data_IF_674717942149
#
_entry.id   IF_674717942149
#
_cell.length_a   1.000
_cell.length_b   1.000
_cell.length_c   1.000
_cell.angle_alpha   90.00
_cell.angle_beta   90.00
_cell.angle_gamma   90.00
#
_symmetry.space_group_name_H-M   'P 1'
#
loop_
_entity.id
_entity.type
_entity.pdbx_description
1 polymer ?
#
# COMPACT_ATOMS: atom_id res chain seq x y z
N UNK A 1 48.52 20.91 30.76
CA UNK A 1 47.09 20.28 30.70
C UNK A 1 46.43 19.12 31.79
N UNK A 2 45.42 19.69 32.29
CA UNK A 2 45.64 18.79 33.58
C UNK A 2 44.89 17.37 33.52
N UNK A 3 45.17 16.15 34.34
CA UNK A 3 44.85 15.25 34.39
C UNK A 3 43.22 15.04 34.48
N UNK A 4 42.54 16.15 34.94
CA UNK A 4 41.12 16.59 34.61
C UNK A 4 40.41 16.67 33.39
N UNK A 5 41.34 17.30 32.83
CA UNK A 5 40.89 17.94 30.87
C UNK A 5 40.82 17.13 30.36
N UNK A 6 42.22 15.68 30.86
CA UNK A 6 42.21 14.65 29.72
C UNK A 6 40.96 13.36 30.18
N UNK A 7 40.78 13.05 31.71
CA UNK A 7 39.95 13.00 31.77
C UNK A 7 38.60 13.06 31.19
N UNK A 8 37.87 14.39 31.17
CA UNK A 8 36.50 14.84 30.53
C UNK A 8 36.28 14.59 29.22
N UNK A 9 37.55 14.64 28.31
CA UNK A 9 37.55 14.77 27.22
C UNK A 9 37.75 13.07 26.72
N UNK A 10 38.21 12.28 27.53
CA UNK A 10 37.71 10.79 27.36
C UNK A 10 36.28 10.40 27.88
N UNK A 11 35.70 10.86 28.73
CA UNK A 11 34.14 10.75 29.19
C UNK A 11 33.14 11.02 28.56
N UNK A 12 33.93 12.48 27.94
CA UNK A 12 32.73 12.90 26.91
C UNK A 12 32.55 11.91 25.24
N UNK A 13 34.29 11.65 24.41
CA UNK A 13 33.96 10.97 23.98
C UNK A 13 33.69 9.23 24.07
N UNK A 14 33.92 8.63 25.34
CA UNK A 14 33.09 7.65 25.56
C UNK A 14 31.56 7.34 25.54
N UNK A 15 31.33 8.89 26.00
CA UNK A 15 29.57 9.13 26.48
C UNK A 15 29.28 9.17 24.96
N UNK A 16 30.13 10.19 24.03
CA UNK A 16 29.92 9.75 22.38
C UNK A 16 29.83 8.52 21.36
N UNK A 17 30.95 7.73 22.26
CA UNK A 17 30.47 6.34 21.57
C UNK A 17 29.53 5.49 21.88
N UNK A 18 29.20 5.46 22.90
CA UNK A 18 28.17 4.59 23.79
C UNK A 18 26.73 5.36 22.70
N UNK A 19 26.53 7.10 22.38
CA UNK A 19 25.31 7.61 22.10
C UNK A 19 25.23 7.44 20.32
N UNK A 20 26.37 7.05 19.67
CA UNK A 20 26.33 6.48 18.42
C UNK A 20 25.94 4.88 18.42
N UNK A 21 26.76 3.94 19.35
CA UNK A 21 26.55 2.94 19.16
C UNK A 21 24.47 2.12 19.44
N UNK A 22 24.10 3.12 20.43
CA UNK A 22 22.71 3.09 20.62
C UNK A 22 21.85 3.76 19.29
N UNK A 23 22.21 4.90 18.64
CA UNK A 23 21.55 5.36 17.35
C UNK A 23 21.78 4.06 16.39
N UNK A 24 23.03 3.59 16.27
CA UNK A 24 23.02 2.70 15.25
C UNK A 24 22.13 1.26 15.43
N UNK A 25 22.08 0.93 16.33
CA UNK A 25 20.98 -0.07 17.16
C UNK A 25 19.54 0.18 16.71
N UNK A 26 18.96 1.31 17.30
CA UNK A 26 17.92 2.01 16.68
C UNK A 26 17.62 2.04 15.52
N UNK A 27 18.37 2.68 14.56
CA UNK A 27 18.45 2.27 13.15
C UNK A 27 18.55 1.23 12.23
N UNK A 28 18.82 0.32 13.03
CA UNK A 28 18.84 -1.12 12.99
C UNK A 28 17.33 -1.61 12.63
N UNK A 29 17.24 -1.61 14.19
CA UNK A 29 15.90 -1.71 15.04
C UNK A 29 14.46 -1.30 14.24
N UNK A 30 14.62 0.25 14.40
CA UNK A 30 13.59 0.69 13.35
C UNK A 30 13.37 0.25 11.73
N UNK A 31 14.67 0.01 10.97
CA UNK A 31 14.60 -0.42 9.62
C UNK A 31 13.97 -2.05 9.54
N UNK A 32 14.73 -2.84 10.84
CA UNK A 32 14.05 -4.24 10.71
C UNK A 32 12.07 -4.18 11.12
N UNK A 33 11.62 -3.26 11.41
CA UNK A 33 10.63 -3.02 12.18
C UNK A 33 9.94 -2.97 10.68
N UNK A 34 10.30 -1.63 9.75
CA UNK A 34 9.94 -1.20 8.43
C UNK A 34 9.69 -2.51 7.50
N UNK A 35 10.52 -3.09 7.23
CA UNK A 35 10.93 -4.57 6.35
C UNK A 35 9.27 -4.91 6.83
N UNK A 36 9.57 -5.92 8.15
CA UNK A 36 8.00 -6.57 8.43
C UNK A 36 6.87 -5.62 8.14
N UNK A 37 6.42 -4.16 8.57
CA UNK A 37 5.41 -3.49 8.04
C UNK A 37 5.24 -3.51 6.65
N UNK A 38 5.65 -3.68 5.62
CA UNK A 38 5.53 -3.61 4.38
C UNK A 38 5.47 -4.57 4.04
N UNK A 39 6.39 -6.20 4.40
CA UNK A 39 5.70 -7.22 4.05
C UNK A 39 4.19 -7.87 4.38
N UNK A 40 3.69 -7.24 5.43
CA UNK A 40 2.81 -7.48 6.28
C UNK A 40 1.36 -6.67 4.92
N UNK A 41 2.10 -5.22 4.87
CA UNK A 41 0.80 -4.91 3.90
C UNK A 41 1.08 -5.33 2.43
N UNK A 42 1.59 -5.14 1.58
CA UNK A 42 1.43 -6.08 0.44
C UNK A 42 1.13 -7.79 0.47
N UNK A 43 1.09 -8.58 1.51
CA UNK A 43 0.62 -9.69 1.72
C UNK A 43 -0.71 -9.11 1.78
N UNK A 44 -1.35 -8.42 2.64
CA UNK A 44 -2.68 -7.78 2.41
C UNK A 44 -3.30 -7.38 1.32
N UNK A 45 -2.37 -6.68 0.53
CA UNK A 45 -3.36 -6.06 -0.50
C UNK A 45 -2.96 -7.05 -1.51
N UNK A 46 -2.20 -8.02 -1.71
CA UNK A 46 -2.25 -9.36 -2.42
C UNK A 46 -3.89 -9.88 -1.89
N UNK A 47 -4.11 -10.49 -0.70
CA UNK A 47 -4.80 -11.27 -0.31
C UNK A 47 -6.04 -10.39 -0.35
N UNK A 48 -6.21 -9.26 -0.93
CA UNK A 48 -7.15 -8.70 -1.01
C UNK A 48 -8.03 -8.84 -2.21
N UNK A 49 -6.79 -8.56 -3.07
CA UNK A 49 -6.90 -8.87 -5.11
C UNK A 49 -7.63 -10.39 -5.52
N UNK A 50 -6.98 -11.14 -4.16
CA UNK A 50 -6.90 -12.59 -4.51
C UNK A 50 -8.46 -13.01 -4.09
N UNK A 51 -8.76 -12.44 -3.50
CA UNK A 51 -10.40 -12.34 -2.88
C UNK A 51 -10.93 -11.92 -3.60
N UNK A 52 -10.62 -10.62 -4.29
CA UNK A 52 -11.58 -10.70 -5.44
C UNK A 52 -11.29 -10.82 -6.74
N UNK A 53 -10.98 -12.22 -6.76
CA UNK A 53 -10.50 -12.80 -8.13
C UNK A 53 -9.52 -12.45 -9.11
N UNK A 54 -9.08 -11.38 -8.35
CA UNK A 54 -7.74 -10.63 -9.66
C UNK A 54 -6.82 -11.58 -9.88
N UNK A 55 -5.84 -12.61 -9.24
CA UNK A 55 -4.96 -13.61 -9.77
C UNK A 55 -5.25 -14.48 -10.06
N UNK A 56 -4.20 -14.68 -11.33
CA UNK A 56 -4.52 -16.37 -11.86
C UNK A 56 -4.15 -17.14 -10.57
N UNK A 57 -4.99 -18.60 -10.54
CA UNK A 57 -5.14 -19.59 -9.14
C UNK A 57 -5.47 -18.50 -8.06
N UNK A 58 -6.34 -17.51 -7.66
CA UNK A 58 -7.05 -16.87 -6.66
C UNK A 58 -7.61 -18.40 -5.75
N UNK A 59 -7.88 -19.25 -6.29
CA UNK A 59 -8.64 -20.35 -5.71
C UNK A 59 -7.59 -20.66 -4.51
N UNK A 60 -6.38 -21.12 -4.63
CA UNK A 60 -4.85 -21.14 -4.38
C UNK A 60 -4.83 -20.33 -2.99
N UNK A 61 -4.63 -19.21 -3.83
CA UNK A 61 -4.13 -17.59 -3.11
C UNK A 61 -4.90 -17.36 -1.92
N UNK A 62 -6.37 -17.74 -2.19
CA UNK A 62 -7.14 -17.17 -0.81
C UNK A 62 -7.49 -18.48 0.29
N UNK A 63 -6.74 -19.46 0.07
CA UNK A 63 -6.67 -20.80 1.11
C UNK A 63 -6.07 -19.95 2.58
N UNK A 64 -6.81 -20.44 3.66
CA UNK A 64 -6.34 -19.40 4.75
C UNK A 64 -5.95 -20.45 6.15
N UNK A 65 -4.96 -20.67 6.56
CA UNK A 65 -4.38 -21.82 7.29
C UNK A 65 -5.64 -21.61 8.45
N UNK A 66 -6.21 -22.30 8.88
CA UNK A 66 -7.31 -22.59 10.61
C UNK A 66 -6.79 -21.72 11.68
N UNK A 67 -5.32 -22.63 12.41
CA UNK A 67 -5.23 -22.01 13.17
C UNK A 67 -4.53 -20.46 13.31
N UNK A 68 -3.92 -20.28 12.31
CA UNK A 68 -3.14 -18.91 12.36
C UNK A 68 -3.92 -17.85 11.72
N UNK A 69 -4.62 -18.09 11.33
CA UNK A 69 -5.88 -17.34 10.26
C UNK A 69 -4.80 -16.61 9.37
N UNK A 70 -3.54 -17.33 9.31
CA UNK A 70 -2.63 -16.04 7.72
C UNK A 70 -3.16 -17.18 6.35
N UNK A 71 -3.43 -16.20 5.14
CA UNK A 71 -3.02 -17.00 3.91
C UNK A 71 -1.64 -17.34 3.73
N UNK A 72 -1.31 -18.83 4.19
CA UNK A 72 0.00 -18.94 3.78
C UNK A 72 0.19 -18.93 2.33
N UNK A 73 -0.63 -19.53 1.84
CA UNK A 73 -0.12 -19.23 0.15
C UNK A 73 0.21 -18.00 -0.45
N UNK A 74 -0.45 -16.94 0.01
CA UNK A 74 -0.60 -15.76 -0.69
C UNK A 74 0.46 -15.32 -0.06
N UNK A 75 1.29 -15.04 1.42
CA UNK A 75 2.14 -14.83 1.87
C UNK A 75 3.51 -15.53 1.09
N UNK A 76 3.95 -16.88 0.73
CA UNK A 76 4.84 -17.10 -0.12
C UNK A 76 4.48 -16.99 -1.35
N UNK A 77 3.59 -16.80 -1.84
CA UNK A 77 3.76 -16.07 -3.48
C UNK A 77 4.51 -14.76 -3.12
N UNK A 78 4.12 -13.63 -2.91
CA UNK A 78 4.50 -12.45 -1.96
C UNK A 78 6.52 -12.05 -2.00
N UNK A 79 6.79 -13.48 -0.97
CA UNK A 79 7.57 -13.46 -0.67
C UNK A 79 8.76 -14.25 -1.97
N UNK A 80 8.45 -15.41 -2.96
CA UNK A 80 8.92 -15.50 -3.92
C UNK A 80 8.95 -14.91 -5.19
N UNK A 81 8.33 -13.56 -5.16
CA UNK A 81 8.20 -12.70 -5.98
C UNK A 81 9.61 -11.65 -5.26
N UNK A 82 9.40 -11.35 -4.15
CA UNK A 82 9.97 -10.31 -4.18
C UNK A 82 11.75 -10.79 -3.63
N UNK A 83 11.63 -11.94 -3.11
CA UNK A 83 12.93 -12.65 -3.39
C UNK A 83 13.63 -12.72 -4.69
N UNK A 84 13.07 -13.34 -5.43
CA UNK A 84 13.51 -13.27 -7.21
C UNK A 84 13.74 -11.79 -7.62
N UNK A 85 13.05 -10.37 -7.41
CA UNK A 85 13.52 -9.11 -7.30
C UNK A 85 14.63 -9.11 -6.78
N UNK A 86 14.68 -9.39 -5.80
CA UNK A 86 15.92 -9.26 -4.90
C UNK A 86 17.16 -9.86 -4.97
N UNK A 87 17.18 -10.99 -5.62
CA UNK A 87 18.25 -11.39 -6.24
C UNK A 87 18.72 -10.78 -7.85
N UNK A 88 18.04 -10.22 -8.61
CA UNK A 88 18.01 -9.98 -9.76
C UNK A 88 18.85 -8.44 -9.45
N UNK A 89 19.09 -7.82 -8.46
CA UNK A 89 19.63 -6.85 -7.83
C UNK A 89 20.98 -6.70 -7.34
N UNK A 90 21.33 -8.30 -6.95
CA UNK A 90 22.47 -8.58 -7.18
C UNK A 90 23.37 -8.84 -8.42
N UNK A 91 23.04 -9.08 -8.89
CA UNK A 91 23.85 -9.66 -10.60
C UNK A 91 24.10 -8.27 -11.19
N UNK A 92 23.67 -7.50 -11.42
CA UNK A 92 23.64 -6.26 -12.12
C UNK A 92 23.14 -4.52 -11.61
N UNK A 93 24.58 -3.48 -11.70
CA UNK A 93 24.08 -2.32 -11.28
C UNK A 93 22.81 -1.51 -12.39
N UNK A 94 22.63 -1.98 -13.36
CA UNK A 94 22.14 -1.62 -14.34
C UNK A 94 20.68 -2.18 -14.24
N UNK A 95 20.82 -3.50 -13.65
CA UNK A 95 19.14 -4.70 -13.17
C UNK A 95 18.70 -3.71 -12.01
N UNK A 96 19.46 -3.13 -10.50
CA UNK A 96 19.03 -2.49 -9.66
C UNK A 96 18.44 -1.08 -9.82
N UNK A 97 19.10 -0.65 -11.11
CA UNK A 97 18.24 0.83 -11.53
C UNK A 97 17.52 0.56 -12.59
N UNK A 98 17.31 0.06 -13.34
CA UNK A 98 15.88 -0.73 -13.93
C UNK A 98 14.80 -0.48 -13.25
N UNK A 99 15.21 -1.72 -12.24
CA UNK A 99 14.13 -2.43 -11.01
C UNK A 99 13.67 -0.63 -10.66
N UNK A 100 14.70 0.39 -10.18
CA UNK A 100 13.88 1.06 -9.00
C UNK A 100 12.99 2.44 -10.20
N UNK A 101 13.38 2.33 -11.64
CA UNK A 101 12.48 3.20 -12.32
C UNK A 101 11.32 2.32 -12.87
N UNK A 102 11.25 1.14 -13.07
CA UNK A 102 10.42 0.27 -12.60
C UNK A 102 8.99 0.27 -12.09
N UNK A 103 9.53 0.48 -10.39
CA UNK A 103 8.72 0.60 -8.93
C UNK A 103 8.34 1.96 -9.08
N UNK A 104 8.99 2.85 -9.03
CA UNK A 104 8.69 4.79 -9.17
C UNK A 104 7.63 5.11 -10.33
N UNK A 105 7.78 4.13 -11.75
CA UNK A 105 6.91 4.54 -12.95
C UNK A 105 5.94 3.73 -12.47
N UNK A 106 5.88 2.73 -11.82
CA UNK A 106 4.36 2.16 -11.54
C UNK A 106 3.33 1.94 -10.45
N UNK A 107 4.48 2.62 -9.52
CA UNK A 107 3.76 4.07 -8.67
C UNK A 107 3.16 5.25 -9.48
N UNK A 108 3.89 5.82 -9.89
CA UNK A 108 3.13 7.55 -10.78
C UNK A 108 1.72 6.98 -11.53
N UNK A 109 2.21 5.93 -12.45
CA UNK A 109 0.49 5.38 -13.05
C UNK A 109 -0.48 4.80 -12.32
N UNK A 110 0.32 4.10 -11.16
CA UNK A 110 -1.04 3.62 -10.43
C UNK A 110 -1.74 5.03 -9.72
N UNK A 111 -1.09 6.16 -9.77
CA UNK A 111 -1.81 7.03 -8.93
C UNK A 111 -2.26 8.05 -10.40
N UNK A 112 -1.99 7.91 -11.04
CA UNK A 112 -2.37 8.59 -12.16
C UNK A 112 -4.26 8.30 -12.88
N UNK A 113 -4.38 7.06 -12.75
CA UNK A 113 -5.53 6.15 -12.90
C UNK A 113 -6.87 6.89 -12.20
N UNK A 114 -6.72 7.02 -10.75
CA UNK A 114 -8.05 7.64 -10.17
C UNK A 114 -8.16 8.97 -10.40
N UNK A 115 -6.69 9.78 -10.31
CA UNK A 115 -6.63 11.20 -10.67
C UNK A 115 -7.22 11.58 -12.05
N UNK A 116 -7.03 10.49 -12.86
CA UNK A 116 -7.75 10.76 -14.47
C UNK A 116 -9.03 10.11 -13.89
N UNK A 117 -9.33 9.46 -13.89
CA UNK A 117 -10.72 9.25 -13.85
C UNK A 117 -11.88 10.12 -12.89
N UNK A 118 -11.25 10.88 -11.73
CA UNK A 118 -11.51 12.18 -10.83
C UNK A 118 -11.81 13.05 -11.79
N UNK A 119 -11.21 13.34 -12.72
CA UNK A 119 -11.25 14.05 -14.32
C UNK A 119 -12.48 14.25 -14.97
N UNK A 120 -12.61 12.79 -15.38
CA UNK A 120 -13.28 12.55 -16.49
C UNK A 120 -14.79 11.90 -15.89
N UNK A 121 -14.77 10.59 -15.51
CA UNK A 121 -15.81 9.99 -15.39
C UNK A 121 -16.40 9.79 -14.17
N UNK A 122 -15.59 9.99 -12.77
CA UNK A 122 -16.15 10.06 -11.79
C UNK A 122 -16.85 11.56 -11.05
N UNK A 123 -16.58 12.47 -11.88
CA UNK A 123 -17.62 14.04 -11.28
C UNK A 123 -18.85 13.79 -11.50
N UNK A 124 -19.38 13.30 -12.19
CA UNK A 124 -20.93 12.84 -12.19
C UNK A 124 -21.44 11.45 -11.71
N UNK A 125 -20.65 10.63 -11.55
CA UNK A 125 -21.38 9.54 -10.87
C UNK A 125 -21.35 9.11 -9.50
N UNK A 126 -20.24 9.52 -8.77
CA UNK A 126 -19.53 9.12 -7.39
C UNK A 126 -20.83 10.58 -6.45
N UNK A 127 -21.30 9.92 -5.50
CA UNK A 127 -21.78 10.55 -4.16
C UNK A 127 -20.58 11.47 -3.65
N UNK A 128 -21.05 12.63 -3.66
CA UNK A 128 -20.10 13.67 -2.94
C UNK A 128 -19.79 13.07 -1.62
N UNK A 129 -18.33 12.38 -1.21
CA UNK A 129 -18.06 12.39 0.32
C UNK A 129 -18.16 13.32 1.14
N UNK A 130 -17.74 12.98 2.23
CA UNK A 130 -17.87 13.94 3.74
C UNK A 130 -16.72 15.17 3.21
N UNK A 131 -15.79 15.00 2.82
CA UNK A 131 -14.49 15.31 2.61
C UNK A 131 -14.68 15.99 1.05
N UNK A 132 -15.00 16.94 1.01
CA UNK A 132 -14.46 17.40 -0.76
C UNK A 132 -14.34 18.75 -1.11
N UNK A 133 -12.88 19.25 -1.91
CA UNK A 133 -12.33 20.09 -2.45
C UNK A 133 -12.89 21.38 -3.01
N UNK A 134 -14.41 20.76 -3.48
CA UNK A 134 -15.41 22.02 -4.36
C UNK A 134 -14.47 22.14 -5.39
N UNK A 135 -14.71 23.43 -5.77
CA UNK A 135 -13.93 23.61 -7.07
C UNK A 135 -12.68 24.03 -7.40
N UNK A 136 -11.91 23.45 -6.43
CA UNK A 136 -10.05 23.55 -6.21
C UNK A 136 -10.18 21.94 -6.67
N UNK A 137 -11.00 20.76 -6.52
CA UNK A 137 -10.67 19.54 -7.12
C UNK A 137 -10.14 19.46 -8.26
N UNK A 138 -11.03 19.69 -9.43
CA UNK A 138 -10.46 19.78 -10.93
C UNK A 138 -9.01 20.19 -11.23
N UNK A 139 -8.93 21.36 -10.64
CA UNK A 139 -7.72 22.31 -11.25
C UNK A 139 -6.38 21.21 -10.51
N UNK A 140 -6.33 21.23 -9.26
CA UNK A 140 -5.27 20.13 -8.93
C UNK A 140 -5.09 18.74 -9.20
N UNK A 141 -6.05 17.86 -9.63
CA UNK A 141 -6.44 17.07 -10.51
C UNK A 141 -5.72 17.29 -11.66
N UNK A 142 -5.53 18.08 -12.41
CA UNK A 142 -5.06 18.54 -13.44
C UNK A 142 -3.34 18.89 -13.56
N UNK A 143 -3.40 19.59 -12.52
CA UNK A 143 -2.20 19.99 -12.52
C UNK A 143 -1.33 18.94 -11.64
N UNK A 144 -1.69 17.67 -11.30
CA UNK A 144 -1.08 16.59 -10.84
C UNK A 144 -1.26 15.84 -11.96
N UNK A 145 -1.47 15.89 -12.74
CA UNK A 145 -1.65 14.63 -13.55
C UNK A 145 -0.49 15.12 -14.82
N UNK A 146 -0.76 16.62 -15.07
CA UNK A 146 0.38 17.25 -15.83
C UNK A 146 1.66 16.88 -15.64
N UNK A 147 1.90 17.08 -13.68
CA UNK A 147 3.14 17.10 -13.32
C UNK A 147 3.90 15.23 -13.47
N UNK A 148 2.95 14.54 -12.84
CA UNK A 148 3.06 13.00 -13.07
C UNK A 148 3.35 12.35 -14.78
N UNK A 149 2.76 12.96 -15.39
CA UNK A 149 3.23 12.87 -16.48
C UNK A 149 4.81 13.26 -17.31
N UNK A 150 5.46 14.21 -16.76
CA UNK A 150 6.26 14.94 -17.23
C UNK A 150 7.56 14.41 -16.16
N UNK A 151 7.02 14.17 -14.95
CA UNK A 151 8.34 13.35 -13.94
C UNK A 151 8.31 11.48 -14.49
N UNK A 152 7.28 11.18 -15.10
CA UNK A 152 7.56 9.81 -15.92
C UNK A 152 7.88 9.92 -17.57
N UNK A 153 8.15 11.01 -17.77
CA UNK A 153 8.56 10.88 -18.98
C UNK A 153 10.13 11.03 -18.72
N UNK A 154 10.63 11.83 -17.80
CA UNK A 154 11.80 12.50 -17.57
C UNK A 154 12.64 10.86 -16.69
N UNK A 155 11.92 10.15 -16.15
CA UNK A 155 12.59 9.05 -15.82
C UNK A 155 13.06 7.96 -16.67
N UNK A 156 12.37 8.04 -17.91
CA UNK A 156 12.78 7.47 -18.89
C UNK A 156 13.83 7.47 -19.75
N UNK A 157 14.12 8.76 -19.29
CA UNK A 157 15.66 9.01 -20.29
C UNK A 157 16.79 8.60 -19.38
N UNK A 158 18.00 7.86 -19.91
CA UNK A 158 18.99 7.59 -19.70
C UNK A 158 19.75 9.04 -18.63
N UNK A 159 20.40 8.63 -17.28
CA UNK A 159 20.92 9.79 -16.59
C UNK A 159 22.58 10.10 -17.35
N UNK A 160 23.02 9.43 -18.00
CA UNK A 160 24.51 9.23 -18.45
C UNK A 160 24.75 9.69 -20.00
N UNK A 161 25.96 10.33 -20.61
CA UNK A 161 25.95 10.13 -21.78
C UNK A 161 27.47 10.42 -22.00
N UNK A 162 27.99 9.54 -22.90
CA UNK A 162 27.55 8.86 -24.07
C UNK A 162 26.85 7.53 -23.76
N UNK A 163 25.62 7.54 -24.59
CA UNK A 163 24.47 6.23 -24.60
C UNK A 163 25.46 4.89 -24.73
N UNK A 164 25.70 3.97 -23.78
CA UNK A 164 26.25 2.55 -24.32
C UNK A 164 25.35 1.17 -24.42
N UNK A 165 24.85 0.16 -24.85
CA UNK A 165 24.05 -0.36 -24.10
C UNK A 165 23.94 -1.21 -22.94
N UNK A 166 25.43 -0.83 -22.81
CA UNK A 166 25.21 -1.16 -20.66
C UNK A 166 25.17 -0.17 -19.75
N UNK A 167 24.58 0.87 -20.04
CA UNK A 167 24.00 2.44 -19.71
C UNK A 167 22.85 2.80 -20.32
N UNK A 168 22.42 1.72 -20.90
CA UNK A 168 20.34 2.71 -21.58
C UNK A 168 19.93 1.71 -20.40
N UNK A 169 18.61 3.05 -20.14
CA UNK A 169 17.54 3.14 -19.34
C UNK A 169 16.81 1.78 -19.66
N UNK A 170 16.88 0.41 -19.72
CA UNK A 170 15.77 -0.76 -19.92
C UNK A 170 14.05 -0.71 -19.53
N UNK A 171 14.07 0.35 -18.39
CA UNK A 171 12.85 0.59 -17.52
C UNK A 171 11.82 0.63 -18.81
N UNK A 172 11.88 1.47 -19.76
CA UNK A 172 10.44 1.35 -20.69
C UNK A 172 10.19 0.08 -21.25
N UNK A 173 11.57 -0.66 -22.14
CA UNK A 173 11.07 -2.42 -22.93
C UNK A 173 10.68 -3.19 -21.37
N UNK A 174 11.18 -3.31 -20.32
CA UNK A 174 10.12 -4.17 -18.97
C UNK A 174 9.18 -3.52 -18.90
N UNK A 175 8.30 -2.03 -18.43
CA UNK A 175 7.48 -1.75 -18.17
C UNK A 175 5.90 -2.16 -19.30
N UNK A 176 6.55 -2.33 -20.73
CA UNK A 176 5.89 -1.68 -22.04
C UNK A 176 5.50 -3.55 -21.86
N UNK A 177 6.61 -4.28 -21.57
CA UNK A 177 6.02 -5.84 -21.15
C UNK A 177 5.25 -6.36 -20.36
N UNK A 178 5.57 -5.87 -19.15
CA UNK A 178 4.80 -6.21 -18.07
C UNK A 178 2.94 -5.35 -18.16
N UNK A 179 3.54 -4.67 -19.06
CA UNK A 179 1.97 -3.95 -19.19
C UNK A 179 0.85 -4.60 -20.58
N UNK A 180 1.93 -5.62 -21.07
CA UNK A 180 0.74 -6.10 -22.05
C UNK A 180 0.84 -6.88 -21.57
N UNK A 181 1.52 -7.67 -20.71
CA UNK A 181 0.95 -9.34 -20.38
C UNK A 181 -0.33 -8.97 -19.40
N UNK A 182 -0.13 -7.61 -18.63
CA UNK A 182 -1.03 -7.69 -17.68
C UNK A 182 -2.32 -7.02 -18.53
N UNK A 183 -2.58 -6.53 -19.61
CA UNK A 183 -3.86 -6.10 -20.38
C UNK A 183 -4.16 -7.73 -20.85
N UNK A 184 -3.21 -8.82 -21.84
CA UNK A 184 -3.36 -9.65 -21.99
C UNK A 184 -4.25 -10.39 -21.11
N UNK A 185 -3.56 -10.22 -20.11
CA UNK A 185 -4.22 -11.65 -18.75
C UNK A 185 -5.91 -10.94 -18.75
N UNK A 186 -5.67 -9.39 -18.03
CA UNK A 186 -7.10 -8.36 -18.22
C UNK A 186 -7.94 -9.11 -18.93
N UNK A 187 -7.73 -9.34 -20.46
CA UNK A 187 -8.70 -9.29 -21.88
C UNK A 187 -9.13 -11.01 -21.47
N UNK A 188 -8.19 -11.97 -20.97
CA UNK A 188 -8.69 -13.26 -21.22
C UNK A 188 -9.34 -14.01 -19.87
N UNK A 189 -8.48 -13.09 -18.83
CA UNK A 189 -9.45 -14.26 -17.55
C UNK A 189 -10.11 -12.89 -16.36
N UNK A 190 -8.96 -12.06 -16.17
CA UNK A 190 -9.55 -10.99 -15.30
C UNK A 190 -10.83 -10.35 -15.42
N UNK A 191 -11.32 -10.02 -16.73
CA UNK A 191 -12.35 -9.50 -16.91
C UNK A 191 -13.44 -10.16 -16.84
N UNK A 192 -13.54 -11.42 -16.64
CA UNK A 192 -14.87 -12.63 -16.35
C UNK A 192 -14.95 -13.10 -14.86
N UNK A 193 -13.77 -12.83 -14.20
CA UNK A 193 -13.14 -13.27 -12.80
C UNK A 193 -14.15 -11.95 -12.03
N UNK A 194 -13.28 -10.67 -12.56
CA UNK A 194 -13.74 -9.69 -11.46
C UNK A 194 -15.08 -8.97 -11.37
N UNK A 195 -16.11 -9.64 -10.19
CA UNK A 195 -17.12 -8.96 -9.80
C UNK A 195 -16.64 -7.61 -9.29
N UNK A 196 -17.28 -6.26 -9.99
CA UNK A 196 -16.95 -5.21 -9.30
C UNK A 196 -17.27 -5.10 -7.74
N UNK A 197 -16.52 -4.02 -6.90
CA UNK A 197 -16.86 -3.60 -5.11
C UNK A 197 -18.16 -4.40 -5.01
N UNK A 198 -18.25 -5.33 -4.11
CA UNK A 198 -19.59 -6.39 -3.17
C UNK A 198 -19.47 -5.09 -2.31
N UNK A 199 -20.75 -4.13 -2.52
CA UNK A 199 -21.48 -3.42 -1.66
C UNK A 199 -22.29 -4.18 -0.82
N UNK A 200 -21.90 -4.25 0.49
CA UNK A 200 -22.31 -4.71 1.90
C UNK A 200 -23.20 -4.08 2.28
N UNK A 201 -24.27 -3.09 1.59
CA UNK A 201 -24.77 -1.81 1.84
C UNK A 201 -25.82 -1.82 0.68
N UNK A 202 -25.94 -2.74 -0.55
CA UNK A 202 -26.93 -2.88 -1.28
C UNK A 202 -26.97 -4.37 -1.80
N UNK A 203 -26.25 -5.19 -1.15
CA UNK A 203 -26.90 -6.55 -1.42
C UNK A 203 -27.87 -7.28 -0.48
N UNK A 204 -29.09 -7.31 -1.46
CA UNK A 204 -30.25 -8.30 -0.12
C UNK A 204 -30.28 -9.77 0.00
N UNK A 205 -28.64 -10.36 -0.08
CA UNK A 205 -28.00 -11.72 -0.16
C UNK A 205 -28.35 -11.83 1.81
N UNK A 206 -29.32 -12.68 2.08
CA UNK A 206 -28.76 -12.60 3.59
C UNK A 206 -28.03 -12.94 4.50
N UNK A 207 -27.68 -12.01 4.83
CA UNK A 207 -26.46 -11.49 5.64
C UNK A 207 -26.49 -13.46 6.56
N UNK A 208 -25.19 -13.40 6.53
CA UNK A 208 -24.41 -14.91 7.45
C UNK A 208 -25.31 -15.13 8.50
N UNK A 209 -25.68 -15.85 9.18
CA UNK A 209 -26.63 -16.05 10.49
C UNK A 209 -25.25 -15.44 11.93
N UNK A 210 -25.20 -14.27 12.41
CA UNK A 210 -24.38 -13.91 13.58
C UNK A 210 -23.51 -12.73 13.27
N UNK A 211 -23.90 -11.60 12.42
CA UNK A 211 -23.60 -10.46 12.43
C UNK A 211 -24.25 -9.37 12.66
N UNK A 212 -24.64 -9.19 13.86
CA UNK A 212 -24.98 -8.20 14.82
C UNK A 212 -25.15 -6.70 13.92
N UNK A 213 -25.90 -6.15 13.12
CA UNK A 213 -25.74 -5.03 12.90
C UNK A 213 -25.55 -3.63 14.17
N UNK A 214 -24.20 -3.14 14.15
CA UNK A 214 -24.27 -1.86 14.90
C UNK A 214 -25.85 -1.39 15.43
N UNK A 215 -26.43 -1.47 14.45
CA UNK A 215 -27.69 -0.68 14.81
C UNK A 215 -28.84 -1.92 16.00
N UNK A 216 -28.41 -3.06 15.37
CA UNK A 216 -28.55 -3.91 16.40
C UNK A 216 -28.40 -4.07 17.42
N UNK A 217 -27.01 -4.28 17.84
CA UNK A 217 -26.66 -4.03 19.19
C UNK A 217 -26.74 -2.81 19.75
N UNK A 218 -26.80 -1.58 18.93
CA UNK A 218 -27.50 -0.29 19.90
C UNK A 218 -28.68 -0.17 20.36
N UNK A 219 -29.92 -0.90 19.75
CA UNK A 219 -31.05 -1.46 19.96
C UNK A 219 -31.28 -2.08 21.20
N UNK A 220 -30.14 -3.47 21.36
CA UNK A 220 -30.62 -4.26 22.10
C UNK A 220 -29.84 -3.31 23.44
N UNK A 221 -28.39 -2.99 23.09
CA UNK A 221 -28.01 -1.78 24.60
C UNK A 221 -29.24 -1.06 25.29
N UNK A 222 -30.36 -0.31 24.11
CA UNK A 222 -31.07 0.42 24.71
C UNK A 222 -31.90 -0.02 25.37
N UNK A 223 -32.60 -1.41 24.65
CA UNK A 223 -33.85 -2.01 25.67
C UNK A 223 -33.31 -2.98 26.76
N UNK A 224 -32.00 -3.06 26.85
CA UNK A 224 -31.50 -3.40 28.43
C UNK A 224 -31.08 -2.65 28.92
N UNK A 225 -30.87 -1.46 28.95
CA UNK A 225 -30.57 -0.47 29.78
C UNK A 225 -31.48 -0.35 31.05
N UNK A 226 -31.29 -0.72 31.93
CA UNK A 226 -32.51 0.08 33.22
C UNK A 226 -32.97 1.16 33.01
N UNK A 227 -34.50 1.50 33.34
CA UNK A 227 -34.90 2.62 33.13
C UNK A 227 -34.50 3.77 34.00
N UNK A 228 -34.69 4.51 33.81
CA UNK A 228 -33.35 5.85 34.40
C UNK A 228 -34.66 6.13 35.51
N UNK A 229 -34.27 6.34 36.80
CA UNK A 229 -34.72 6.49 37.96
C UNK A 229 -35.79 7.45 37.98
N UNK A 230 -37.09 7.48 37.69
CA UNK A 230 -38.40 8.63 37.82
C UNK A 230 -37.70 9.20 39.12
N UNK A 231 -37.32 11.06 38.41
CA UNK A 231 -37.58 11.83 39.13
C UNK A 231 -38.45 11.93 40.11
N UNK A 232 -38.91 11.23 40.95
CA UNK A 232 -40.12 11.64 42.27
C UNK A 232 -40.00 12.66 42.49
N UNK A 233 -41.34 13.84 41.89
CA UNK A 233 -41.48 15.20 42.26
C UNK A 233 -41.68 15.05 43.27
N UNK A 234 -40.81 16.00 43.98
CA UNK A 234 -40.84 16.62 44.96
C UNK A 234 -41.92 17.45 45.33
N UNK A 235 -43.23 17.50 45.59
CA UNK A 235 -44.10 18.52 45.91
C UNK A 235 -44.95 17.18 46.52
N UNK A 236 -44.42 17.82 48.20
CA UNK A 236 -45.15 17.79 49.15
C UNK A 236 -44.38 18.35 50.86
#
# INVERSE_FOLDING_TARGET
MDSESVQKVVEELFAFSILIADTEEWDFISARLAERKFFTSDSCYSFAMARDGVFPFSRYLRWIFKPTKTPLGNVLFVFLIDSTLLLLQLLSTTAFAAIIAIATLGYQVSYLIPIFLRCTSARKKFPRGEFNLGRFGVPIAIISSIWLTITSTIMLFPANYPITKKNMNYAVAVIGGVAIIASLYWIFSARHSFAGPKRTDTDPSPLPPGHITAEDAVKESILTAPPSPETRDSRM
#
